data_IF_152670254779
#
_entry.id   IF_152670254779
#
_cell.length_a   1.000
_cell.length_b   1.000
_cell.length_c   1.000
_cell.angle_alpha   90.00
_cell.angle_beta   90.00
_cell.angle_gamma   90.00
#
_symmetry.space_group_name_H-M   'P 1'
#
loop_
_entity.id
_entity.type
_entity.pdbx_description
1 polymer ?
#
# COMPACT_ATOMS: atom_id res chain seq x y z
N UNK A 1 26.51 14.97 12.33
CA UNK A 1 25.31 15.25 12.34
C UNK A 1 24.49 14.80 11.44
N UNK A 2 24.57 15.42 10.10
CA UNK A 2 23.74 15.22 8.89
C UNK A 2 23.06 13.76 8.73
N UNK A 3 23.89 12.94 9.44
CA UNK A 3 23.49 11.09 9.16
C UNK A 3 22.26 10.93 10.49
N UNK A 4 22.49 11.74 11.51
CA UNK A 4 21.49 11.46 12.17
C UNK A 4 20.16 11.93 12.19
N UNK A 5 20.46 13.11 11.46
CA UNK A 5 18.98 13.54 11.15
C UNK A 5 18.38 13.29 9.66
N UNK A 6 19.44 12.35 8.97
CA UNK A 6 19.06 11.65 7.85
C UNK A 6 18.05 10.55 8.56
N UNK A 7 18.75 9.93 9.50
CA UNK A 7 18.18 8.71 10.14
C UNK A 7 16.86 8.99 10.85
N UNK A 8 16.90 10.19 11.69
CA UNK A 8 15.72 10.74 12.11
C UNK A 8 13.71 10.80 11.05
N UNK A 9 14.77 11.56 10.15
CA UNK A 9 13.82 11.73 8.80
C UNK A 9 13.11 10.67 8.12
N UNK A 10 14.06 9.59 8.19
CA UNK A 10 13.95 7.95 7.53
C UNK A 10 12.74 7.48 8.25
N UNK A 11 13.31 7.55 9.25
CA UNK A 11 12.24 7.03 10.50
C UNK A 11 10.64 7.61 10.49
N UNK A 12 10.59 9.08 10.68
CA UNK A 12 9.39 9.85 10.28
C UNK A 12 8.67 9.38 9.20
N UNK A 13 9.30 9.11 8.20
CA UNK A 13 8.77 8.99 6.90
C UNK A 13 7.98 7.24 6.83
N UNK A 14 8.40 6.32 7.52
CA UNK A 14 8.17 5.23 7.85
C UNK A 14 7.19 4.99 8.71
N UNK A 15 7.37 5.84 10.21
CA UNK A 15 5.95 6.10 11.18
C UNK A 15 4.82 7.37 10.63
N UNK A 16 4.81 8.26 9.34
CA UNK A 16 3.81 8.77 8.97
C UNK A 16 2.58 7.74 8.34
N UNK A 17 2.67 6.17 7.91
CA UNK A 17 1.19 5.87 7.40
C UNK A 17 0.81 4.87 8.61
N UNK A 18 1.75 4.90 9.75
CA UNK A 18 1.71 4.11 11.05
C UNK A 18 0.42 5.42 12.21
N UNK A 19 0.51 6.59 11.79
CA UNK A 19 -0.21 7.38 12.01
C UNK A 19 -1.36 7.87 11.05
N UNK A 20 -1.67 7.93 10.32
CA UNK A 20 -1.88 7.96 9.26
C UNK A 20 -3.48 6.57 9.24
N UNK A 21 -3.09 5.82 9.63
CA UNK A 21 -3.86 4.45 9.88
C UNK A 21 -4.47 4.90 11.31
N UNK A 22 -4.14 5.75 12.53
CA UNK A 22 -4.64 5.36 13.87
C UNK A 22 -5.83 6.87 13.35
N UNK A 23 -5.70 7.86 12.54
CA UNK A 23 -6.84 9.02 12.20
C UNK A 23 -8.17 8.45 11.54
N UNK A 24 -8.09 7.19 11.70
CA UNK A 24 -9.73 6.29 11.13
C UNK A 24 -10.92 7.05 12.11
N UNK A 25 -11.67 8.22 11.45
CA UNK A 25 -12.81 8.57 12.31
C UNK A 25 -14.05 8.10 11.57
N UNK A 26 -14.68 6.70 11.58
CA UNK A 26 -15.79 6.12 11.59
C UNK A 26 -17.15 7.34 11.73
N UNK A 27 -17.24 7.54 11.01
CA UNK A 27 -18.68 8.57 11.35
C UNK A 27 -19.84 7.27 11.52
N UNK A 28 -20.28 6.81 12.63
CA UNK A 28 -21.26 6.41 13.13
C UNK A 28 -20.99 5.13 12.37
N UNK A 29 -20.80 4.12 13.01
CA UNK A 29 -21.52 2.31 12.85
C UNK A 29 -22.18 2.16 13.68
N UNK A 30 -23.40 1.77 13.90
CA UNK A 30 -24.10 1.32 15.38
C UNK A 30 -23.53 0.09 14.87
N UNK A 31 -23.32 -0.33 16.61
CA UNK A 31 -23.29 -1.58 16.89
C UNK A 31 -24.09 -2.68 16.96
N UNK A 32 -23.73 -3.30 15.77
CA UNK A 32 -24.84 -4.99 15.98
C UNK A 32 -23.65 -5.79 15.05
N UNK A 33 -23.07 -5.96 16.61
CA UNK A 33 -22.25 -7.27 16.93
C UNK A 33 -22.46 -8.19 15.43
N UNK A 34 -21.44 -8.69 14.68
CA UNK A 34 -21.48 -9.84 13.84
C UNK A 34 -22.55 -10.68 13.35
N UNK A 35 -23.49 -10.17 12.45
CA UNK A 35 -24.93 -11.04 12.16
C UNK A 35 -25.27 -10.43 10.94
N UNK A 36 -24.80 -9.73 10.55
CA UNK A 36 -24.69 -9.52 8.51
C UNK A 36 -23.68 -9.29 7.73
N UNK A 37 -23.70 -10.11 6.35
CA UNK A 37 -22.73 -9.70 5.45
C UNK A 37 -21.89 -8.42 5.37
N UNK A 38 -22.64 -7.37 5.72
CA UNK A 38 -22.23 -6.13 5.86
C UNK A 38 -20.27 -6.07 6.88
N UNK A 39 -20.85 -6.59 8.05
CA UNK A 39 -19.44 -6.86 8.57
C UNK A 39 -18.73 -7.37 8.20
N UNK A 40 -18.82 -8.24 7.41
CA UNK A 40 -17.57 -9.21 7.02
C UNK A 40 -17.18 -8.12 5.55
N UNK A 41 -17.54 -7.21 5.17
CA UNK A 41 -17.23 -6.22 4.24
C UNK A 41 -16.76 -5.30 5.12
N UNK A 42 -16.63 -4.78 5.81
CA UNK A 42 -15.96 -3.64 6.62
C UNK A 42 -14.67 -4.67 6.92
N UNK A 43 -14.34 -5.92 7.44
CA UNK A 43 -13.62 -6.49 8.13
C UNK A 43 -12.27 -6.28 6.79
N UNK A 44 -13.09 -6.87 5.63
CA UNK A 44 -12.37 -7.35 4.21
C UNK A 44 -11.19 -6.01 3.55
N UNK A 45 -12.32 -4.86 3.84
CA UNK A 45 -11.56 -3.72 3.56
C UNK A 45 -10.93 -2.95 4.71
N UNK A 46 -11.43 -3.47 5.24
CA UNK A 46 -10.01 -3.09 6.44
C UNK A 46 -8.15 -3.46 6.17
N UNK A 47 -8.84 -5.41 6.02
CA UNK A 47 -7.42 -5.78 5.88
C UNK A 47 -6.41 -5.65 4.23
N UNK A 48 -7.80 -5.12 3.20
CA UNK A 48 -7.20 -5.19 2.02
C UNK A 48 -6.46 -3.41 1.85
N UNK A 49 -6.97 -2.81 2.82
CA UNK A 49 -6.09 -1.11 2.74
C UNK A 49 -4.30 -1.64 3.80
N UNK A 50 -5.16 -2.15 4.64
CA UNK A 50 -3.60 -2.74 5.34
C UNK A 50 -2.56 -3.73 4.39
N UNK A 51 -3.31 -4.31 3.83
CA UNK A 51 -2.28 -5.10 3.15
C UNK A 51 -1.61 -4.02 1.70
N UNK A 52 -2.63 -3.38 0.98
CA UNK A 52 -2.62 -2.45 0.51
C UNK A 52 -0.98 -1.52 0.96
N UNK A 53 -1.11 -0.52 1.51
CA UNK A 53 -0.33 -0.05 2.54
C UNK A 53 1.17 -0.40 2.94
N UNK A 54 0.92 -1.90 3.13
CA UNK A 54 2.26 -2.73 3.68
C UNK A 54 2.86 -3.24 1.97
N UNK A 55 2.47 -3.50 1.26
CA UNK A 55 2.86 -3.82 -0.17
C UNK A 55 3.43 -2.54 -0.65
N UNK A 56 2.74 -1.46 -0.83
CA UNK A 56 3.39 -0.14 -1.31
C UNK A 56 4.65 0.37 -0.76
N UNK A 57 4.85 0.02 0.67
CA UNK A 57 5.65 0.18 1.39
C UNK A 57 7.17 -0.63 1.15
N UNK A 58 6.69 -2.23 1.37
CA UNK A 58 7.52 -2.96 0.81
C UNK A 58 8.19 -2.76 -0.29
N UNK A 59 7.18 -2.45 -1.79
CA UNK A 59 7.47 -2.16 -2.72
C UNK A 59 8.64 -0.74 -3.30
N UNK A 60 8.63 -0.16 -2.47
CA UNK A 60 9.23 1.42 -2.25
C UNK A 60 10.87 0.76 -1.88
N UNK A 61 10.60 -0.07 -0.68
CA UNK A 61 12.11 -0.40 -0.26
C UNK A 61 12.74 -1.36 -1.57
N UNK A 62 12.15 -2.38 -1.92
CA UNK A 62 12.71 -2.97 -3.29
C UNK A 62 13.23 -2.25 -4.42
N UNK A 63 12.43 -1.46 -4.83
CA UNK A 63 12.72 -0.51 -5.67
C UNK A 63 14.35 0.56 -5.35
N UNK A 64 14.49 0.37 -4.08
CA UNK A 64 15.84 1.29 -3.83
C UNK A 64 16.86 0.32 -3.79
N UNK A 65 16.46 -0.83 -3.41
CA UNK A 65 17.74 -2.02 -3.31
C UNK A 65 18.42 -2.44 -4.97
N UNK A 66 16.99 -2.55 -5.94
CA UNK A 66 17.43 -2.92 -7.08
C UNK A 66 18.00 -2.02 -7.61
N UNK A 67 17.76 -0.47 -7.78
CA UNK A 67 19.10 0.99 -7.99
C UNK A 67 20.35 0.58 -7.51
N UNK A 68 20.12 0.64 -6.47
CA UNK A 68 21.70 -0.18 -5.47
C UNK A 68 22.27 -1.06 -6.53
N UNK A 69 21.93 -1.87 -6.57
CA UNK A 69 22.24 -3.33 -7.05
C UNK A 69 22.52 -2.90 -8.31
N UNK A 70 22.03 -2.46 -9.37
CA UNK A 70 21.82 -1.98 -10.78
C UNK A 70 23.68 -0.95 -11.06
N UNK A 71 23.61 0.25 -10.27
CA UNK A 71 24.46 0.79 -10.32
C UNK A 71 25.93 0.16 -9.37
N UNK A 72 25.82 -0.15 -8.68
CA UNK A 72 27.05 -1.44 -8.30
C UNK A 72 27.45 -2.18 -9.04
N UNK A 73 26.92 -2.56 -9.97
CA UNK A 73 27.00 -3.74 -11.19
C UNK A 73 28.17 -3.88 -11.72
N UNK A 74 28.79 -2.32 -11.70
CA UNK A 74 29.81 -2.23 -12.67
C UNK A 74 30.70 -3.01 -13.50
N UNK A 75 29.32 -3.20 -14.78
CA UNK A 75 29.66 -3.96 -16.18
C UNK A 75 29.92 -5.29 -15.99
N UNK A 76 29.73 -5.94 -14.70
CA UNK A 76 29.30 -7.17 -14.41
C UNK A 76 28.25 -8.26 -15.30
N UNK A 77 28.50 -8.85 -16.34
CA UNK A 77 27.20 -8.98 -17.11
C UNK A 77 26.50 -9.98 -16.32
N UNK A 78 26.95 -10.68 -15.46
CA UNK A 78 25.64 -11.68 -14.86
C UNK A 78 25.10 -10.40 -13.31
N UNK A 79 25.93 -9.30 -12.87
CA UNK A 79 25.36 -8.62 -11.45
C UNK A 79 24.29 -7.31 -12.35
N UNK A 80 24.43 -6.83 -13.86
CA UNK A 80 23.89 -6.20 -14.82
C UNK A 80 22.38 -7.25 -15.00
N UNK A 81 22.39 -8.54 -15.49
CA UNK A 81 21.22 -9.13 -15.87
C UNK A 81 20.59 -9.42 -14.54
N UNK A 82 21.48 -10.00 -13.38
CA UNK A 82 20.07 -9.88 -12.28
C UNK A 82 19.11 -8.71 -11.69
N UNK A 83 20.12 -7.45 -11.68
CA UNK A 83 19.75 -6.09 -11.70
C UNK A 83 18.44 -5.55 -12.32
N UNK A 84 18.69 -5.80 -13.95
CA UNK A 84 17.79 -5.37 -14.84
C UNK A 84 16.62 -6.51 -14.44
N UNK A 85 16.74 -7.85 -14.00
CA UNK A 85 15.67 -9.10 -13.93
C UNK A 85 14.27 -8.09 -12.41
N UNK A 86 15.18 -7.52 -11.06
CA UNK A 86 14.63 -7.01 -10.67
C UNK A 86 13.86 -6.17 -10.64
N UNK A 87 14.62 -4.80 -11.71
CA UNK A 87 13.78 -3.81 -11.86
C UNK A 87 12.82 -4.43 -12.72
N UNK A 88 12.82 -4.96 -13.62
CA UNK A 88 11.43 -5.76 -14.24
C UNK A 88 10.58 -6.30 -13.13
N UNK A 89 10.89 -6.52 -12.01
CA UNK A 89 9.60 -7.18 -11.12
C UNK A 89 9.32 -6.28 -10.49
N UNK A 90 9.98 -5.60 -10.19
CA UNK A 90 9.58 -4.13 -9.64
C UNK A 90 8.20 -3.27 -10.40
N UNK A 91 8.70 -3.15 -11.40
CA UNK A 91 7.61 -2.37 -12.35
C UNK A 91 6.89 -3.37 -12.55
N UNK A 92 6.81 -4.68 -12.73
CA UNK A 92 5.57 -5.77 -12.55
C UNK A 92 4.55 -5.28 -11.20
N UNK A 93 5.44 -5.58 -10.06
CA UNK A 93 4.55 -5.27 -8.88
C UNK A 93 3.66 -3.82 -9.10
N UNK A 94 4.51 -2.74 -9.26
CA UNK A 94 4.28 -1.38 -9.29
C UNK A 94 2.49 -1.39 -10.71
N UNK A 95 2.67 -2.10 -11.48
CA UNK A 95 1.74 -2.03 -12.21
C UNK A 95 0.10 -2.97 -11.73
N UNK A 96 0.84 -3.84 -11.31
CA UNK A 96 -0.10 -5.11 -10.56
C UNK A 96 -0.67 -4.05 -9.31
N UNK A 97 -0.43 -3.21 -8.50
CA UNK A 97 -0.89 -2.56 -7.07
C UNK A 97 -1.55 -1.36 -8.34
N UNK A 98 -1.24 -0.93 -9.05
CA UNK A 98 -2.16 -0.13 -10.23
C UNK A 98 -3.27 -0.06 -10.56
N UNK A 99 -3.50 -1.35 -10.97
CA UNK A 99 -4.03 -2.10 -11.86
C UNK A 99 -5.68 -3.06 -10.19
N UNK A 100 -4.54 -2.93 -9.65
CA UNK A 100 -5.82 -3.21 -8.33
C UNK A 100 -6.59 -2.26 -7.43
N UNK A 101 -5.88 -1.17 -7.42
CA UNK A 101 -6.61 0.15 -7.09
C UNK A 101 -8.04 0.60 -8.05
N UNK A 102 -7.29 0.40 -9.52
CA UNK A 102 -8.01 0.83 -10.43
C UNK A 102 -9.91 -0.54 -10.73
N UNK A 103 -9.64 -1.43 -10.31
CA UNK A 103 -11.15 -2.51 -9.99
C UNK A 103 -11.32 -1.94 -8.93
N UNK A 104 -10.80 -1.94 -7.37
CA UNK A 104 -11.50 -1.16 -6.61
C UNK A 104 -12.16 -0.29 -6.82
N UNK A 105 -11.96 0.99 -7.42
CA UNK A 105 -12.77 2.12 -7.84
C UNK A 105 -13.74 1.57 -8.66
N UNK A 106 -13.75 0.77 -9.45
CA UNK A 106 -14.94 0.27 -10.76
C UNK A 106 -15.79 -0.88 -10.22
N UNK A 107 -15.16 -1.73 -9.05
CA UNK A 107 -16.48 -1.91 -8.50
C UNK A 107 -17.16 -1.51 -7.03
N UNK A 108 -16.72 -0.33 -6.80
CA UNK A 108 -17.28 0.90 -5.93
C UNK A 108 -18.12 1.47 -6.98
N UNK A 109 -17.86 1.64 -7.91
CA UNK A 109 -18.88 2.69 -8.88
C UNK A 109 -19.76 1.99 -9.46
N UNK A 110 -19.71 0.22 -9.42
CA UNK A 110 -21.13 -0.70 -10.31
C UNK A 110 -22.13 -0.89 -8.81
N UNK A 111 -21.69 -0.22 -7.70
CA UNK A 111 -22.15 -0.74 -6.42
C UNK A 111 -22.58 0.57 -5.63
N UNK A 112 -23.31 1.04 -6.65
CA UNK A 112 -24.16 2.27 -5.61
C UNK A 112 -24.89 2.16 -5.10
N UNK A 113 -25.98 1.08 -4.60
CA UNK A 113 -26.98 0.96 -3.91
C UNK A 113 -26.71 0.45 -2.76
N UNK A 114 -25.99 1.30 -1.87
CA UNK A 114 -25.96 1.01 0.13
C UNK A 114 -25.76 2.24 0.55
N UNK A 115 -25.54 3.10 -0.28
CA UNK A 115 -26.10 4.32 0.79
C UNK A 115 -27.23 4.23 1.60
N UNK A 116 -26.76 4.58 3.02
CA UNK A 116 -27.17 4.42 4.02
C UNK A 116 -28.63 5.80 3.99
N UNK A 117 -29.64 5.39 4.36
CA UNK A 117 -31.26 6.17 4.52
C UNK A 117 -30.47 7.91 5.03
N UNK A 118 -30.96 8.88 5.05
CA UNK A 118 -30.36 10.12 5.15
C UNK A 118 -31.10 10.20 6.59
N UNK A 119 -30.36 10.28 7.30
CA UNK A 119 -30.48 10.47 8.97
C UNK A 119 -31.32 12.05 9.02
N UNK A 120 -32.43 12.19 9.67
CA UNK A 120 -33.40 13.85 10.02
C UNK A 120 -32.32 14.04 11.12
#
# INVERSE_FOLDING_TARGET
>A
MTKILLSFLLIGIVIVPFIASAQFNPGTVPDTVVSDVAGIGVVINRIGAFLQTLLFALAGIFIIIAGFQYLTAQGDPEKTKSAKNMIMYAIIAIVIGLVAFGIEAIVKAILPGVTAPPAP
#
